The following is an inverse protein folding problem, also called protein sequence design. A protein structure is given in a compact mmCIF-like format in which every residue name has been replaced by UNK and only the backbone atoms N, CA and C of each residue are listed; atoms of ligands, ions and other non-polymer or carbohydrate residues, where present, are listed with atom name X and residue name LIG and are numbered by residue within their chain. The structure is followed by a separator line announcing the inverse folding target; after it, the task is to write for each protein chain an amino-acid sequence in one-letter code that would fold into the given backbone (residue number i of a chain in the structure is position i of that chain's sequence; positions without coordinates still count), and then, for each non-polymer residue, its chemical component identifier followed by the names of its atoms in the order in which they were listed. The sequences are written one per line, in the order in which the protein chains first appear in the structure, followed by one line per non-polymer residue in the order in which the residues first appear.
data_IF_869227807789
#
_entry.id   IF_869227807789
#
_cell.length_a   1.000
_cell.length_b   1.000
_cell.length_c   1.000
_cell.angle_alpha   90.00
_cell.angle_beta   90.00
_cell.angle_gamma   90.00
#
_symmetry.space_group_name_H-M   'P 1'
#
loop_
_entity.id
_entity.type
_entity.pdbx_description
1 polymer ?
#
# COMPACT_ATOMS: atom_id res chain seq x y z
N UNK A 1 1.65 -1.91 -5.46
CA UNK A 1 1.09 -0.95 -6.72
C UNK A 1 2.88 -0.42 -6.73
N UNK A 2 3.33 0.37 -8.15
CA UNK A 2 4.74 0.11 -7.91
C UNK A 2 4.57 2.03 -7.98
N UNK A 3 4.46 2.34 -7.30
CA UNK A 3 3.92 3.81 -7.36
C UNK A 3 5.38 4.51 -7.07
N UNK A 4 5.73 5.30 -8.26
CA UNK A 4 7.23 5.94 -8.26
C UNK A 4 7.36 7.06 -7.04
N UNK A 5 6.07 7.90 -6.53
CA UNK A 5 6.06 9.19 -5.49
C UNK A 5 5.04 8.92 -4.57
N UNK A 6 5.13 8.62 -3.61
CA UNK A 6 3.79 9.22 -2.53
C UNK A 6 4.14 10.37 -2.07
N UNK A 7 2.98 11.49 -2.18
CA UNK A 7 2.58 12.34 -1.55
C UNK A 7 1.67 12.27 -0.37
N UNK A 8 2.29 12.54 0.90
CA UNK A 8 1.15 12.18 2.05
C UNK A 8 0.65 13.74 2.29
N UNK A 9 -0.48 14.27 2.15
CA UNK A 9 -0.72 15.24 2.30
C UNK A 9 -1.47 15.49 4.06
N UNK A 10 -0.93 16.18 4.64
CA UNK A 10 -0.82 16.11 6.47
C UNK A 10 0.11 16.97 7.09
N UNK A 11 0.00 17.44 8.33
CA UNK A 11 1.11 17.71 9.14
C UNK A 11 2.27 17.24 8.87
N UNK A 12 3.74 17.90 9.18
CA UNK A 12 4.44 17.50 9.07
C UNK A 12 4.90 16.33 10.09
N UNK A 13 4.49 16.36 10.90
CA UNK A 13 4.59 15.47 12.32
C UNK A 13 3.75 14.03 11.83
N UNK A 14 2.95 14.01 11.42
CA UNK A 14 1.65 12.47 11.61
C UNK A 14 2.46 12.50 9.76
N UNK A 15 3.07 12.80 9.24
CA UNK A 15 4.01 11.87 7.94
C UNK A 15 4.89 11.35 7.97
N UNK A 16 6.03 11.99 9.51
CA UNK A 16 6.80 11.89 9.63
C UNK A 16 7.85 10.51 9.50
N UNK A 17 6.80 9.75 10.62
CA UNK A 17 7.14 8.15 10.67
C UNK A 17 6.96 7.45 9.35
N UNK A 18 5.63 7.25 9.24
CA UNK A 18 5.25 7.01 8.11
C UNK A 18 6.55 7.09 6.74
N UNK A 19 6.37 8.16 6.56
CA UNK A 19 7.21 8.65 5.41
C UNK A 19 8.51 7.66 5.92
N UNK A 20 9.45 8.31 6.76
CA UNK A 20 10.33 6.97 6.73
C UNK A 20 10.45 5.67 6.74
N UNK A 21 9.21 5.21 7.41
CA UNK A 21 9.29 3.37 6.70
C UNK A 21 9.07 3.63 5.15
N UNK A 22 8.23 4.10 4.13
CA UNK A 22 8.69 4.06 3.00
C UNK A 22 9.09 4.27 2.78
N UNK A 23 9.93 5.46 2.87
CA UNK A 23 11.39 5.90 2.36
C UNK A 23 12.58 4.42 2.34
N UNK A 24 12.53 3.99 3.70
CA UNK A 24 13.13 2.64 3.82
C UNK A 24 13.10 1.29 2.96
N UNK A 25 11.98 1.42 2.63
CA UNK A 25 11.65 0.20 1.29
C UNK A 25 11.94 0.75 -0.04
N UNK A 26 12.60 2.21 -0.49
CA UNK A 26 13.22 2.39 -1.70
C UNK A 26 12.09 3.55 -2.18
N UNK A 27 10.72 4.14 -1.86
CA UNK A 27 9.94 4.56 -1.91
C UNK A 27 10.06 5.89 -1.89
N UNK A 28 10.35 7.24 -3.51
CA UNK A 28 10.03 8.29 -2.90
C UNK A 28 8.91 8.88 -1.81
N UNK A 29 9.04 9.54 -0.77
CA UNK A 29 8.13 10.28 0.08
C UNK A 29 8.30 11.61 -0.35
N UNK A 30 7.19 12.88 -0.82
CA UNK A 30 6.91 13.66 0.15
C UNK A 30 5.82 14.21 1.39
N UNK A 31 6.03 15.21 1.35
CA UNK A 31 4.89 15.70 2.38
C UNK A 31 4.29 16.68 2.21
N UNK A 32 3.35 17.65 2.19
CA UNK A 32 2.63 19.11 1.67
C UNK A 32 3.01 19.63 3.10
N UNK A 33 3.50 19.03 4.58
CA UNK A 33 4.16 19.66 5.62
C UNK A 33 2.94 20.87 6.10
N UNK A 34 1.79 20.55 6.33
CA UNK A 34 0.57 21.38 6.48
C UNK A 34 1.11 22.36 8.02
N UNK A 35 0.90 23.12 8.12
CA UNK A 35 0.68 24.16 9.33
C UNK A 35 -0.48 24.79 9.60
N UNK A 36 -0.32 25.63 10.61
CA UNK A 36 -1.79 25.90 11.57
C UNK A 36 -2.80 26.76 10.34
N UNK A 37 -1.77 27.32 9.66
CA UNK A 37 -2.78 28.33 8.57
C UNK A 37 -3.41 27.69 7.51
N UNK A 38 -3.01 26.26 7.07
CA UNK A 38 -3.63 25.48 6.27
C UNK A 38 -4.56 24.92 6.96
N UNK A 39 -4.79 24.38 8.45
CA UNK A 39 -5.87 24.04 8.74
C UNK A 39 -7.48 25.15 8.73
N UNK A 40 -6.88 26.42 8.40
CA UNK A 40 -7.90 27.70 8.85
C UNK A 40 -8.51 27.66 7.29
N UNK A 41 -7.57 27.84 6.50
CA UNK A 41 -7.79 28.44 5.28
C UNK A 41 -7.88 27.34 3.90
N UNK A 42 -7.21 25.97 4.47
CA UNK A 42 -7.15 24.91 3.52
C UNK A 42 -5.82 25.00 3.17
N UNK A 43 -5.15 23.75 2.12
CA UNK A 43 -4.21 23.32 1.59
C UNK A 43 -4.04 23.12 0.61
N UNK A 44 -5.64 23.22 -0.07
CA UNK A 44 -5.69 22.77 -1.43
C UNK A 44 -4.30 22.98 -2.51
N UNK A 45 -4.18 24.56 -2.73
CA UNK A 45 -3.16 25.21 -3.51
C UNK A 45 -1.51 24.33 -3.10
N UNK A 46 -1.42 24.09 -1.84
CA UNK A 46 -0.56 23.89 -1.41
C UNK A 46 0.14 22.20 -2.02
N UNK A 47 -1.27 21.36 -1.89
CA UNK A 47 -0.69 19.42 -2.44
C UNK A 47 -0.62 20.03 -4.49
N UNK A 48 -1.42 21.02 -4.87
CA UNK A 48 -1.20 21.25 -6.22
C UNK A 48 0.46 21.76 -6.45
N UNK A 49 0.71 22.40 -5.71
CA UNK A 49 1.64 22.84 -5.82
C UNK A 49 3.28 21.91 -5.66
N UNK A 50 2.99 20.97 -4.30
CA UNK A 50 4.00 19.82 -3.93
C UNK A 50 3.49 18.79 -5.36
N UNK A 51 2.71 18.51 -6.07
CA UNK A 51 2.25 17.43 -7.06
C UNK A 51 3.27 18.26 -8.48
N UNK A 52 3.00 19.52 -8.23
CA UNK A 52 3.93 19.97 -10.05
C UNK A 52 5.23 19.50 -9.42
N UNK A 53 6.24 20.31 -8.50
CA UNK A 53 6.89 19.98 -7.74
C UNK A 53 7.74 18.37 -7.96
N UNK A 54 6.92 17.96 -7.53
CA UNK A 54 6.77 16.37 -7.52
C UNK A 54 7.29 15.81 -9.20
N UNK A 55 6.20 15.75 -10.02
CA UNK A 55 6.72 15.73 -11.51
C UNK A 55 7.75 16.29 -12.04
N UNK A 56 8.10 17.38 -11.75
CA UNK A 56 8.84 18.18 -12.07
C UNK A 56 10.22 17.55 -12.07
N UNK A 57 10.84 17.03 -10.13
CA UNK A 57 11.63 16.32 -10.20
C UNK A 57 12.03 15.18 -10.66
N UNK A 58 11.16 14.18 -10.43
CA UNK A 58 11.44 12.69 -10.55
C UNK A 58 10.57 12.35 -11.76
N UNK A 59 9.55 13.09 -12.80
CA UNK A 59 8.94 12.41 -13.80
C UNK A 59 8.54 11.25 -13.84
N UNK A 60 7.22 10.98 -12.60
CA UNK A 60 7.03 9.81 -12.48
C UNK A 60 5.90 8.98 -13.29
N UNK A 61 5.80 8.20 -13.67
CA UNK A 61 4.60 7.34 -14.21
C UNK A 61 3.07 7.50 -13.23
N UNK A 62 3.46 7.07 -12.10
CA UNK A 62 2.34 6.95 -11.03
C UNK A 62 3.00 7.92 -9.78
N UNK A 63 1.96 9.24 -9.15
CA UNK A 63 2.02 9.61 -7.94
C UNK A 63 1.06 8.69 -7.30
N UNK A 64 1.18 8.58 -6.06
CA UNK A 64 0.31 8.36 -4.68
C UNK A 64 -0.20 9.63 -4.65
N UNK A 65 -1.04 9.87 -3.57
CA UNK A 65 -2.04 10.89 -2.68
C UNK A 65 -2.18 10.16 -1.44
N UNK A 66 -2.18 10.55 -0.26
CA UNK A 66 -2.47 9.79 1.06
C UNK A 66 -2.63 11.02 1.79
N UNK A 67 -4.38 11.25 1.80
CA UNK A 67 -5.03 12.10 3.01
C UNK A 67 -4.83 11.93 4.03
N UNK A 68 -4.20 12.60 4.97
CA UNK A 68 -4.22 12.18 6.56
C UNK A 68 -5.51 12.70 7.02
N UNK A 69 -5.59 11.49 8.53
CA UNK A 69 -7.09 12.23 9.28
C UNK A 69 -7.29 13.52 9.05
N UNK A 70 -5.96 14.91 9.58
CA UNK A 70 -6.22 16.06 9.45
C UNK A 70 -6.63 17.08 8.15
N UNK A 71 -6.29 16.28 6.96
CA UNK A 71 -6.61 17.00 6.17
C UNK A 71 -7.64 16.51 5.73
N UNK A 72 -8.37 15.27 5.98
CA UNK A 72 -9.80 14.54 5.57
C UNK A 72 -10.33 15.09 6.63
N UNK A 73 -10.40 15.95 7.84
CA UNK A 73 -11.29 16.80 9.13
C UNK A 73 -11.77 17.81 7.77
N UNK A 74 -10.69 18.54 8.15
CA UNK A 74 -11.25 19.92 7.28
C UNK A 74 -11.71 19.97 5.91
N UNK A 75 -11.86 18.99 5.30
CA UNK A 75 -12.69 18.29 4.18
C UNK A 75 -11.98 18.55 3.00
N UNK A 76 -10.34 18.45 2.92
CA UNK A 76 -9.57 18.78 2.06
C UNK A 76 -10.35 17.95 0.60
N UNK A 77 -10.44 18.03 -0.43
CA UNK A 77 -10.88 17.54 -1.64
C UNK A 77 -9.70 16.99 -3.09
N UNK A 78 -8.91 16.09 -2.22
CA UNK A 78 -7.52 15.72 -3.14
C UNK A 78 -8.28 15.33 -4.58
N UNK A 79 -8.72 14.81 -5.11
CA UNK A 79 -9.32 14.81 -5.95
C UNK A 79 -9.80 16.04 -6.74
N UNK A 80 -10.01 17.08 -6.29
CA UNK A 80 -10.02 18.69 -6.89
C UNK A 80 -8.65 18.89 -6.90
N UNK A 81 -8.07 19.06 -6.20
CA UNK A 81 -6.37 19.64 -6.46
C UNK A 81 -5.83 18.90 -7.44
N UNK A 82 -5.74 17.52 -7.25
CA UNK A 82 -5.21 16.71 -8.48
C UNK A 82 -5.67 17.44 -9.59
N UNK A 83 -7.26 17.45 -10.27
CA UNK A 83 -7.26 18.17 -11.49
C UNK A 83 -6.90 19.41 -11.51
N UNK A 84 -6.52 20.32 -10.22
CA UNK A 84 -6.26 21.38 -10.82
C UNK A 84 -5.00 21.42 -10.82
N UNK A 85 -3.90 20.18 -10.73
CA UNK A 85 -2.77 20.07 -11.07
C UNK A 85 -2.35 19.45 -12.29
N UNK A 86 -3.13 19.16 -13.31
CA UNK A 86 -2.98 18.79 -14.49
C UNK A 86 -1.97 18.57 -15.21
N UNK A 87 -1.48 17.31 -14.45
CA UNK A 87 -0.39 16.57 -14.75
C UNK A 87 0.07 15.59 -15.91
N UNK A 88 0.67 15.21 -16.42
CA UNK A 88 0.77 14.20 -17.77
C UNK A 88 1.47 12.53 -16.65
N UNK A 89 0.71 12.28 -15.66
CA UNK A 89 0.94 11.16 -15.61
C UNK A 89 -0.26 10.57 -14.42
N UNK A 90 -0.29 9.76 -13.94
CA UNK A 90 -1.37 9.07 -13.64
C UNK A 90 -1.55 9.07 -11.61
N UNK A 91 -2.36 9.75 -11.44
CA UNK A 91 -2.13 10.41 -9.58
C UNK A 91 -3.68 9.62 -9.30
N UNK A 92 -3.50 9.24 -7.95
CA UNK A 92 -4.12 7.94 -6.98
C UNK A 92 -4.42 9.05 -5.77
N UNK A 93 -5.68 9.58 -5.57
CA UNK A 93 -5.97 9.75 -4.66
C UNK A 93 -6.31 8.14 -3.45
N UNK A 94 -6.12 8.40 -2.23
CA UNK A 94 -6.55 7.76 -0.96
C UNK A 94 -6.60 8.47 0.25
N UNK A 95 -7.95 8.72 0.18
CA UNK A 95 -8.40 9.54 1.14
C UNK A 95 -8.97 8.68 2.18
N UNK A 96 -7.44 8.65 3.35
CA UNK A 96 -7.75 7.92 4.17
C UNK A 96 -8.53 8.79 5.71
N UNK A 97 -9.37 7.99 6.12
CA UNK A 97 -10.00 8.45 7.41
C UNK A 97 -9.15 8.79 8.70
N UNK A 98 -8.38 8.00 8.52
CA UNK A 98 -7.38 7.58 9.94
C UNK A 98 -8.12 7.25 11.10
N UNK A 99 -8.08 7.54 12.01
CA UNK A 99 -8.62 6.88 13.37
C UNK A 99 -9.61 7.65 14.08
N UNK A 100 -10.21 8.48 12.51
CA UNK A 100 -11.85 8.47 12.91
C UNK A 100 -12.50 7.56 12.65
N UNK A 101 -13.06 6.45 13.45
CA UNK A 101 -13.98 5.17 13.55
C UNK A 101 -12.84 4.11 13.98
N UNK A 102 -13.92 3.08 13.78
CA UNK A 102 -13.07 1.72 13.87
C UNK A 102 -12.26 1.12 12.98
N UNK A 103 -11.90 1.96 11.94
CA UNK A 103 -10.93 1.46 10.85
C UNK A 103 -9.73 1.05 11.76
N UNK A 104 -8.92 -0.10 11.07
CA UNK A 104 -7.50 -0.36 11.25
C UNK A 104 -6.44 -0.49 9.64
N UNK A 105 -5.68 -0.95 10.02
CA UNK A 105 -4.53 -0.84 8.78
C UNK A 105 -5.11 -1.69 7.44
N UNK A 106 -6.07 -2.76 7.65
CA UNK A 106 -6.35 -3.57 7.13
C UNK A 106 -7.57 -2.48 5.82
N UNK A 107 -8.04 -1.66 6.77
CA UNK A 107 -9.27 -0.88 5.70
C UNK A 107 -8.61 0.21 5.00
N UNK A 108 -7.30 0.51 5.37
CA UNK A 108 -6.28 1.87 4.58
C UNK A 108 -5.61 0.79 3.60
N UNK A 109 -5.25 -0.47 3.64
CA UNK A 109 -5.09 -1.39 2.39
C UNK A 109 -6.42 -1.86 1.78
N UNK A 110 -7.87 -1.66 1.75
CA UNK A 110 -8.90 -1.81 0.98
C UNK A 110 -9.00 -0.75 0.48
N UNK A 111 -8.80 0.16 1.39
CA UNK A 111 -9.02 1.81 0.38
C UNK A 111 -7.83 1.87 -1.01
N UNK A 112 -6.76 1.29 -0.77
CA UNK A 112 -5.33 1.99 -1.73
C UNK A 112 -5.69 0.91 -2.73
N UNK A 113 -5.98 -0.43 -2.48
CA UNK A 113 -6.98 -1.55 -3.26
C UNK A 113 -8.18 -0.93 -4.45
N UNK A 114 -9.07 -0.52 -3.64
CA UNK A 114 -10.53 0.05 -3.75
C UNK A 114 -10.21 1.24 -5.15
N UNK A 115 -9.01 2.34 -4.68
CA UNK A 115 -8.63 3.75 -5.86
C UNK A 115 -8.09 2.93 -6.63
N UNK A 116 -6.95 1.59 -6.60
CA UNK A 116 -6.36 0.76 -7.60
C UNK A 116 -7.19 0.50 -8.72
N UNK A 117 -8.06 0.02 -8.96
CA UNK A 117 -9.43 -0.69 -9.50
C UNK A 117 -9.72 0.78 -10.30
N UNK A 118 -10.20 1.98 -9.13
CA UNK A 118 -11.40 2.96 -9.51
C UNK A 118 -10.20 3.46 -11.04
N UNK A 119 -8.58 3.70 -10.41
CA UNK A 119 -8.05 4.30 -11.99
C UNK A 119 -7.27 3.40 -12.68
N UNK A 120 -7.99 2.16 -12.81
CA UNK A 120 -7.56 1.17 -13.62
C UNK A 120 -6.17 0.26 -13.55
N UNK A 121 -5.41 0.62 -12.71
CA UNK A 121 -4.42 0.14 -12.35
C UNK A 121 -4.57 -1.38 -12.14
N UNK A 122 -5.46 -2.40 -11.17
CA UNK A 122 -5.80 -3.70 -11.54
C UNK A 122 -7.01 -3.92 -11.42
N UNK A 123 -7.68 -4.83 -11.90
CA UNK A 123 -9.07 -5.64 -12.37
C UNK A 123 -9.26 -6.05 -10.59
N UNK A 124 -10.69 -5.26 -10.69
CA UNK A 124 -11.96 -5.84 -9.37
C UNK A 124 -11.58 -7.00 -9.01
N UNK A 125 -11.39 -8.29 -9.92
CA UNK A 125 -11.11 -9.45 -9.33
C UNK A 125 -9.76 -9.77 -8.46
N UNK A 126 -8.81 -9.16 -8.82
CA UNK A 126 -7.26 -9.04 -8.31
C UNK A 126 -7.84 -8.43 -7.03
N UNK A 127 -8.21 -7.45 -7.15
CA UNK A 127 -8.27 -6.44 -5.74
C UNK A 127 -9.51 -7.63 -4.58
N UNK A 128 -10.57 -7.90 -5.52
CA UNK A 128 -11.18 -9.13 -4.09
C UNK A 128 -10.91 -9.63 -3.20
N UNK A 129 -10.09 -10.62 -4.48
CA UNK A 129 -8.67 -11.86 -3.80
C UNK A 129 -7.95 -11.11 -3.27
N UNK A 130 -7.43 -9.56 -2.90
CA UNK A 130 -6.70 -9.27 -1.83
C UNK A 130 -7.42 -8.73 -0.86
N UNK A 131 -8.76 -8.32 -0.95
CA UNK A 131 -9.40 -7.72 0.05
C UNK A 131 -9.65 -9.41 1.06
N UNK A 132 -9.94 -10.43 0.66
CA UNK A 132 -10.69 -11.40 1.61
C UNK A 132 -9.59 -11.86 2.08
N UNK A 133 -8.32 -11.94 1.41
CA UNK A 133 -6.78 -12.64 2.07
C UNK A 133 -6.88 -11.84 2.96
N UNK A 134 -6.42 -10.52 3.00
CA UNK A 134 -6.81 -8.97 4.20
C UNK A 134 -7.83 -9.49 5.20
N UNK A 135 -8.53 -9.50 5.05
CA UNK A 135 -9.88 -9.66 5.89
C UNK A 135 -9.61 -11.24 6.87
N UNK A 136 -9.06 -12.51 6.24
CA UNK A 136 -8.89 -13.35 6.72
C UNK A 136 -7.73 -13.67 7.73
N UNK A 137 -6.70 -12.80 7.80
CA UNK A 137 -5.39 -12.65 8.34
C UNK A 137 -5.63 -11.82 9.11
N UNK A 138 -6.44 -10.75 9.07
CA UNK A 138 -7.02 -9.68 10.11
C UNK A 138 -7.95 -10.80 11.25
N UNK A 139 -8.62 -11.48 10.87
CA UNK A 139 -9.64 -12.38 11.45
C UNK A 139 -8.63 -13.37 12.15
N UNK A 140 -7.57 -13.88 11.29
CA UNK A 140 -6.70 -15.08 12.51
C UNK A 140 -5.87 -13.78 13.36
N UNK A 141 -5.33 -12.95 13.44
CA UNK A 141 -4.72 -11.98 14.00
C UNK A 141 -5.46 -11.49 15.54
N UNK A 142 -6.61 -11.51 15.05
CA UNK A 142 -7.65 -11.18 15.79
C UNK A 142 -7.98 -12.69 17.22
N UNK A 143 -7.92 -13.73 16.38
CA UNK A 143 -8.57 -14.76 16.96
C UNK A 143 -6.88 -15.21 18.15
N UNK A 144 -5.86 -15.11 17.30
CA UNK A 144 -4.47 -16.09 17.60
C UNK A 144 -3.25 -15.29 18.26
N UNK A 145 -3.40 -13.32 18.23
CA UNK A 145 -2.79 -12.65 18.05
C UNK A 145 -1.67 -12.43 17.51
N UNK A 146 -0.92 -11.13 17.26
CA UNK A 146 -0.22 -11.18 16.03
C UNK A 146 1.29 -11.41 16.28
N UNK A 147 1.76 -11.73 14.95
CA UNK A 147 3.64 -12.32 15.19
C UNK A 147 4.15 -11.14 15.37
N UNK A 148 5.29 -11.66 16.40
CA UNK A 148 6.03 -10.77 17.05
C UNK A 148 7.39 -10.54 16.35
N UNK A 149 7.50 -10.27 15.56
CA UNK A 149 8.99 -10.09 14.60
C UNK A 149 9.07 -8.55 14.91
N UNK A 150 10.69 -8.78 14.02
CA UNK A 150 11.20 -7.62 13.90
C UNK A 150 10.94 -7.68 12.51
N UNK A 151 10.97 -6.29 11.13
CA UNK A 151 10.79 -6.20 10.08
C UNK A 151 12.64 -6.64 9.45
N UNK A 152 12.11 -7.22 8.54
CA UNK A 152 13.27 -7.15 8.05
C UNK A 152 13.46 -6.79 6.43
N UNK A 153 14.39 -5.38 6.39
CA UNK A 153 14.27 -4.69 4.97
C UNK A 153 14.10 -5.78 3.75
N UNK A 154 12.99 -5.76 2.39
CA UNK A 154 13.41 -6.45 1.52
C UNK A 154 14.60 -6.63 1.07
N UNK A 155 15.39 -7.50 0.61
CA UNK A 155 16.71 -7.57 0.00
C UNK A 155 16.46 -7.67 -1.65
N UNK A 156 16.45 -6.94 -2.60
CA UNK A 156 16.65 -5.89 -4.04
C UNK A 156 16.95 -7.17 -4.86
N UNK A 157 17.41 -8.01 -3.97
CA UNK A 157 17.77 -9.36 -5.57
C UNK A 157 16.31 -10.04 -5.66
N UNK A 158 16.24 -10.13 -7.12
CA UNK A 158 15.43 -10.84 -7.64
C UNK A 158 15.26 -12.65 -8.45
N UNK A 159 15.05 -12.77 -6.91
CA UNK A 159 15.18 -14.55 -6.99
C UNK A 159 13.43 -15.25 -6.89
N UNK A 160 12.82 -14.13 -7.07
CA UNK A 160 11.38 -14.96 -7.31
C UNK A 160 11.05 -15.73 -7.84
N UNK A 161 11.38 -15.98 -9.37
CA UNK A 161 11.44 -17.36 -9.99
C UNK A 161 12.05 -18.91 -9.63
N UNK A 162 13.25 -18.07 -8.54
CA UNK A 162 14.23 -19.19 -8.20
C UNK A 162 13.36 -20.21 -7.35
N UNK A 163 12.97 -19.13 -6.60
CA UNK A 163 12.58 -19.84 -5.28
C UNK A 163 10.62 -20.37 -5.53
N UNK A 164 9.83 -19.84 -6.59
CA UNK A 164 9.05 -20.64 -6.96
C UNK A 164 8.98 -21.89 -7.29
N UNK A 165 9.97 -21.81 -8.58
CA UNK A 165 10.56 -23.19 -8.29
C UNK A 165 10.99 -24.39 -7.44
N UNK A 166 11.50 -23.82 -6.80
CA UNK A 166 12.09 -24.93 -5.79
C UNK A 166 11.01 -25.25 -5.04
N UNK A 167 10.44 -24.32 -4.49
CA UNK A 167 8.79 -24.50 -3.76
C UNK A 167 8.06 -25.35 -4.47
N UNK A 168 7.87 -25.28 -5.95
CA UNK A 168 7.14 -26.42 -6.42
C UNK A 168 7.21 -27.53 -6.68
N UNK A 169 8.87 -27.21 -6.71
CA UNK A 169 9.62 -29.26 -6.66
C UNK A 169 9.40 -29.72 -5.82
N UNK A 170 9.38 -29.06 -4.53
CA UNK A 170 9.35 -29.44 -3.34
C UNK A 170 7.68 -30.01 -2.94
N UNK A 171 7.03 -29.39 -3.18
CA UNK A 171 5.90 -30.07 -3.48
C UNK A 171 5.37 -31.44 -4.40
N UNK A 172 5.94 -31.30 -5.51
CA UNK A 172 5.99 -32.43 -6.72
C UNK A 172 6.75 -33.55 -6.27
N UNK A 173 7.71 -33.48 -5.38
CA UNK A 173 8.23 -34.32 -4.59
C UNK A 173 7.87 -34.97 -3.24
N UNK A 174 6.13 -34.46 -3.60
CA UNK A 174 5.87 -34.68 -1.80
C UNK A 174 6.46 -34.56 -0.70
N UNK A 175 7.32 -33.46 -0.89
CA UNK A 175 7.92 -32.67 0.63
C UNK A 175 6.79 -31.85 1.44
N UNK A 176 6.59 -31.70 2.53
CA UNK A 176 6.06 -31.00 3.89
C UNK A 176 7.00 -29.45 3.37
N UNK A 177 6.66 -28.35 3.31
CA UNK A 177 6.78 -27.44 3.13
C UNK A 177 6.08 -26.08 3.94
N UNK A 178 6.88 -25.85 4.78
CA UNK A 178 6.42 -24.61 6.24
C UNK A 178 7.12 -23.46 5.63
N UNK A 179 6.25 -22.89 5.63
CA UNK A 179 6.19 -20.95 5.16
C UNK A 179 6.22 -20.32 6.60
N UNK A 180 6.92 -19.59 7.19
CA UNK A 180 7.73 -18.73 8.44
C UNK A 180 7.31 -17.29 7.23
N UNK A 181 6.18 -16.94 7.64
CA UNK A 181 6.46 -15.34 7.60
C UNK A 181 6.62 -14.32 8.80
N UNK A 182 7.97 -14.34 8.73
CA UNK A 182 8.47 -12.72 9.40
C UNK A 182 8.22 -11.80 8.96
N UNK A 183 7.75 -11.01 8.76
CA UNK A 183 7.25 -10.10 7.95
C UNK A 183 5.99 -8.94 9.04
N UNK A 184 5.67 -7.62 8.81
CA UNK A 184 4.61 -6.96 9.15
C UNK A 184 3.23 -8.03 8.50
N UNK A 185 2.44 -7.60 9.06
CA UNK A 185 0.98 -8.07 8.54
C UNK A 185 0.71 -8.04 7.44
N UNK A 186 1.03 -6.72 6.96
CA UNK A 186 0.82 -5.82 5.80
C UNK A 186 1.38 -6.74 4.77
N UNK A 187 2.65 -7.07 4.58
CA UNK A 187 3.63 -7.67 3.81
C UNK A 187 3.16 -9.12 4.04
N UNK A 188 3.25 -9.78 4.86
CA UNK A 188 2.53 -11.25 5.06
C UNK A 188 1.14 -11.14 4.19
N UNK A 189 0.66 -10.41 3.87
CA UNK A 189 -0.71 -10.76 2.64
C UNK A 189 -0.22 -11.00 1.28
N UNK A 190 0.81 -10.36 0.64
CA UNK A 190 0.84 -10.52 -0.25
C UNK A 190 1.44 -11.84 -0.74
N UNK A 191 1.76 -12.87 0.07
CA UNK A 191 2.34 -14.01 0.43
C UNK A 191 1.09 -14.96 0.99
N UNK A 192 -0.18 -14.73 1.02
CA UNK A 192 -1.06 -15.40 1.64
C UNK A 192 -1.60 -16.49 0.54
N UNK A 193 -1.36 -16.49 -0.43
CA UNK A 193 -2.08 -17.31 -1.79
C UNK A 193 -1.51 -18.72 -1.41
N UNK A 194 -0.06 -18.39 -1.19
CA UNK A 194 0.83 -19.66 -1.05
C UNK A 194 -0.22 -20.60 0.27
N UNK A 195 -0.90 -19.87 1.16
CA UNK A 195 -1.52 -20.79 1.89
C UNK A 195 -3.02 -21.82 1.79
N UNK A 196 -3.34 -21.18 0.59
CA UNK A 196 -4.87 -21.20 -0.51
C UNK A 196 -4.29 -22.44 -1.58
N UNK A 197 -3.05 -22.78 -1.98
CA UNK A 197 -2.46 -22.97 -3.15
C UNK A 197 -2.68 -24.55 -2.99
N UNK A 198 -3.29 -25.25 -3.45
CA UNK A 198 -3.78 -26.96 -3.79
C UNK A 198 -3.06 -27.44 -4.35
N UNK A 199 -1.84 -27.67 -3.93
CA UNK A 199 -0.75 -28.62 -4.11
C UNK A 199 -1.16 -30.33 -5.08
N UNK A 200 -2.47 -30.50 -5.08
CA UNK A 200 -3.17 -31.82 -5.71
C UNK A 200 -3.92 -31.20 -7.04
N UNK A 201 -4.44 -30.21 -7.27
CA UNK A 201 -4.12 -30.01 -8.71
C UNK A 201 -3.08 -29.88 -9.10
N UNK A 202 -2.15 -29.41 -8.96
CA UNK A 202 -1.02 -29.66 -9.93
C UNK A 202 -0.24 -31.20 -10.19
N UNK A 203 -0.99 -32.37 -9.69
CA UNK A 203 -0.39 -33.20 -10.05
C UNK A 203 -1.33 -34.36 -10.79
N UNK A 204 -2.55 -33.88 -10.74
CA UNK A 204 -3.56 -34.29 -12.32
C UNK A 204 -2.87 -33.68 -13.51
N UNK A 205 -2.18 -33.04 -13.98
CA UNK A 205 -2.07 -33.08 -15.60
C UNK A 205 -0.70 -33.74 -16.00
N UNK A 206 -0.27 -35.03 -15.37
CA UNK A 206 0.54 -35.66 -15.73
C UNK A 206 0.13 -37.27 -15.94
#
# INVERSE_FOLDING_TARGET
MNVDVIIMHGPHGCCFRTGRLLESDGVRVLTTAMAENDFILGASEKLENTLKEAYDMFKPEFIGVVGTCASMIIGEDLKEAISNADLDCTVIPVESHGGFGEGDNTEGAIMVLDSAVEYGIIPREEADRQIEMLKKATEIEKTRGMAQGKYIQPNFGDNKEEVAKKIIKALRDGKKVAFVLNAKKETSYLFADILNFDYREVNSEN
#
